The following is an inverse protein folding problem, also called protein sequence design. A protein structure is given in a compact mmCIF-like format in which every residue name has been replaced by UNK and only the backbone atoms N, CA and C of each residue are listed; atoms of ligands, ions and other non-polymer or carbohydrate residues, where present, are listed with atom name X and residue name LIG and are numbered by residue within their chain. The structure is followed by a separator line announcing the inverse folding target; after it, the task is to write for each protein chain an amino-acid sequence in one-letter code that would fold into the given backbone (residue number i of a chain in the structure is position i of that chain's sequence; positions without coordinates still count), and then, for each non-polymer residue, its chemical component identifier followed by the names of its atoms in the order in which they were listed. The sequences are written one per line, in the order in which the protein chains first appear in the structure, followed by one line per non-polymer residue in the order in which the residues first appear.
data_IF_800402999174
#
_entry.id   IF_800402999174
#
_cell.length_a   1.000
_cell.length_b   1.000
_cell.length_c   1.000
_cell.angle_alpha   90.00
_cell.angle_beta   90.00
_cell.angle_gamma   90.00
#
_symmetry.space_group_name_H-M   'P 1'
#
loop_
_entity.id
_entity.type
_entity.pdbx_description
1 polymer ?
#
# COMPACT_ATOMS: atom_id res chain seq x y z
N UNK A 1 -13.71 3.70 -13.86
CA UNK A 1 -13.51 5.11 -13.39
C UNK A 1 -14.29 6.52 -13.98
N UNK A 2 -14.74 7.40 -13.06
CA UNK A 2 -15.48 8.47 -13.09
C UNK A 2 -14.75 9.73 -12.76
N UNK A 3 -15.36 11.09 -13.06
CA UNK A 3 -14.78 12.16 -12.48
C UNK A 3 -16.51 12.44 -11.32
N UNK A 4 -15.80 13.56 -10.27
CA UNK A 4 -17.20 14.13 -9.20
C UNK A 4 -17.79 14.89 -9.93
N UNK A 5 -19.21 15.02 -9.50
CA UNK A 5 -20.18 15.55 -10.07
C UNK A 5 -19.57 16.94 -10.46
N UNK A 6 -18.82 18.15 -9.71
CA UNK A 6 -18.43 18.69 -9.97
C UNK A 6 -17.39 19.30 -10.74
N UNK A 7 -16.51 18.16 -11.27
CA UNK A 7 -15.53 18.02 -12.02
C UNK A 7 -16.30 17.63 -13.91
N UNK A 8 -18.11 17.63 -13.53
CA UNK A 8 -18.97 17.05 -14.79
C UNK A 8 -18.41 15.88 -14.99
N UNK A 9 -18.49 14.63 -14.17
CA UNK A 9 -18.60 13.32 -14.68
C UNK A 9 -19.87 13.09 -13.53
N UNK A 10 -19.97 11.69 -13.29
CA UNK A 10 -21.48 11.31 -12.73
C UNK A 10 -21.13 10.74 -11.45
N UNK A 11 -20.33 10.94 -10.34
CA UNK A 11 -19.91 10.25 -9.33
C UNK A 11 -20.55 8.69 -9.18
N UNK A 12 -20.39 7.74 -10.70
CA UNK A 12 -20.45 6.22 -10.59
C UNK A 12 -19.67 5.68 -10.66
N UNK A 13 -18.39 6.07 -10.31
CA UNK A 13 -17.40 5.33 -9.86
C UNK A 13 -15.73 5.87 -9.71
N UNK A 14 -14.78 5.48 -9.37
CA UNK A 14 -13.71 5.79 -8.21
C UNK A 14 -12.81 6.93 -9.23
N UNK A 15 -12.64 7.78 -8.80
CA UNK A 15 -11.93 9.01 -9.64
C UNK A 15 -10.19 8.35 -10.22
N UNK A 16 -9.82 8.48 -10.82
CA UNK A 16 -8.14 8.49 -11.30
C UNK A 16 -7.42 8.36 -9.87
N UNK A 17 -7.49 9.34 -8.94
CA UNK A 17 -6.76 9.08 -7.65
C UNK A 17 -7.22 8.02 -6.80
N UNK A 18 -8.16 7.46 -6.64
CA UNK A 18 -8.93 6.83 -6.23
C UNK A 18 -8.44 5.73 -6.72
N UNK A 19 -8.27 5.40 -8.29
CA UNK A 19 -7.95 3.80 -8.59
C UNK A 19 -6.47 4.27 -7.97
N UNK A 20 -5.60 5.02 -8.57
CA UNK A 20 -4.32 5.03 -8.38
C UNK A 20 -4.14 4.54 -6.43
N UNK A 21 -4.87 4.88 -5.74
CA UNK A 21 -4.61 4.41 -4.33
C UNK A 21 -4.67 2.83 -4.27
N UNK A 22 -6.01 2.78 -5.06
CA UNK A 22 -6.48 1.01 -5.01
C UNK A 22 -5.28 0.22 -5.46
N UNK A 23 -4.38 0.67 -6.37
CA UNK A 23 -3.29 0.06 -7.49
C UNK A 23 -2.01 -0.24 -6.54
N UNK A 24 -2.39 0.80 -5.91
CA UNK A 24 -0.76 0.76 -4.91
C UNK A 24 -1.31 -0.50 -3.81
N UNK A 25 -2.60 -0.57 -2.98
CA UNK A 25 -3.18 -1.38 -2.30
C UNK A 25 -3.17 -2.81 -2.57
N UNK A 26 -3.47 -2.85 -4.24
CA UNK A 26 -3.44 -4.28 -4.86
C UNK A 26 -2.12 -4.86 -5.51
N UNK A 27 -1.33 -3.78 -5.98
CA UNK A 27 -0.02 -4.75 -6.37
C UNK A 27 1.13 -4.91 -5.06
N UNK A 28 1.02 -4.01 -3.92
CA UNK A 28 1.40 -4.66 -2.82
C UNK A 28 1.32 -5.59 -2.07
N UNK A 29 -0.21 -6.00 -2.05
CA UNK A 29 -1.31 -7.05 -1.71
C UNK A 29 -0.88 -8.29 -1.98
N UNK A 30 -0.29 -8.02 -3.33
CA UNK A 30 -0.06 -9.46 -4.32
C UNK A 30 1.25 -9.87 -3.69
N UNK A 31 2.32 -8.82 -3.94
CA UNK A 31 3.29 -9.07 -3.45
C UNK A 31 3.22 -10.07 -2.01
N UNK A 32 2.70 -8.96 -1.19
CA UNK A 32 2.36 -10.04 0.42
C UNK A 32 1.77 -11.51 0.64
N UNK A 33 1.13 -11.45 -0.44
CA UNK A 33 0.33 -12.85 0.05
C UNK A 33 1.21 -13.65 -0.55
N UNK A 34 2.13 -13.25 -1.53
CA UNK A 34 2.79 -13.83 -2.73
C UNK A 34 3.80 -14.36 -1.60
N UNK A 35 4.34 -13.69 -0.91
CA UNK A 35 5.34 -13.91 -0.45
C UNK A 35 5.12 -14.71 1.01
N UNK A 36 4.35 -14.30 1.87
CA UNK A 36 3.75 -15.26 2.78
C UNK A 36 3.52 -16.22 2.29
N UNK A 37 3.02 -16.73 1.44
CA UNK A 37 2.51 -18.01 0.92
C UNK A 37 4.03 -19.05 0.53
N UNK A 38 5.18 -18.15 -0.41
CA UNK A 38 6.15 -18.62 0.17
C UNK A 38 7.20 -18.87 1.35
N UNK A 39 6.63 -18.19 2.36
CA UNK A 39 7.16 -18.41 3.99
C UNK A 39 6.35 -19.54 4.41
N UNK A 40 5.62 -20.17 3.67
CA UNK A 40 4.64 -21.56 4.35
C UNK A 40 3.84 -20.71 5.10
N UNK A 41 3.59 -19.38 5.78
CA UNK A 41 2.74 -18.87 6.14
C UNK A 41 1.10 -19.49 6.10
N UNK A 42 0.18 -19.85 7.15
CA UNK A 42 -1.33 -19.95 7.17
C UNK A 42 -1.94 -18.64 7.24
N UNK A 43 -1.67 -17.96 6.17
CA UNK A 43 -3.08 -16.66 6.04
C UNK A 43 -4.19 -16.47 5.50
N UNK A 44 -4.84 -16.37 6.99
CA UNK A 44 -6.61 -16.08 7.19
C UNK A 44 -7.03 -15.16 6.50
N UNK A 45 -6.58 -13.95 6.20
CA UNK A 45 -6.72 -12.75 5.59
C UNK A 45 -5.47 -12.00 5.36
N UNK A 46 -5.39 -11.21 4.53
CA UNK A 46 -4.61 -9.54 4.12
C UNK A 46 -5.18 -8.36 3.44
N UNK A 47 -5.75 -7.83 4.42
CA UNK A 47 -6.49 -6.39 3.92
C UNK A 47 -5.52 -5.08 4.20
N UNK A 48 -5.53 -4.41 2.95
CA UNK A 48 -4.36 -3.43 2.35
C UNK A 48 -5.49 -2.34 2.36
N UNK A 49 -5.16 -1.14 3.03
CA UNK A 49 -5.76 0.36 2.93
C UNK A 49 -4.88 1.16 2.71
N UNK A 50 -5.03 2.24 1.77
CA UNK A 50 -4.38 3.18 1.82
C UNK A 50 -5.67 4.67 1.83
N UNK A 51 -4.62 6.28 2.26
CA UNK A 51 -5.17 7.10 2.59
C UNK A 51 -4.34 7.87 2.29
N UNK A 52 -4.95 9.54 1.73
CA UNK A 52 -3.89 10.45 1.49
C UNK A 52 -4.84 11.43 1.58
N UNK A 53 -3.74 12.54 1.74
CA UNK A 53 -4.22 13.91 1.65
C UNK A 53 -3.67 14.84 0.10
N UNK A 54 -4.52 15.32 -0.09
CA UNK A 54 -3.96 16.07 -1.59
C UNK A 54 -2.95 17.27 -1.03
N UNK A 55 -2.06 18.00 -1.89
CA UNK A 55 -1.14 18.97 -2.10
C UNK A 55 -2.75 20.66 -2.47
N UNK A 56 -2.58 21.67 -1.60
CA UNK A 56 -2.84 22.81 -2.15
C UNK A 56 -2.19 23.00 -3.87
N UNK A 57 -3.11 23.79 -4.59
CA UNK A 57 -2.67 24.33 -6.08
C UNK A 57 -2.54 23.42 -6.96
N UNK A 58 -2.27 23.74 -8.32
CA UNK A 58 -1.63 22.99 -9.40
C UNK A 58 -0.21 23.01 -9.61
N UNK A 59 -0.24 21.62 -10.01
CA UNK A 59 -1.16 20.33 -9.82
C UNK A 59 -1.03 19.80 -8.45
N UNK A 60 -2.00 19.59 -8.51
CA UNK A 60 -2.35 18.75 -6.65
C UNK A 60 -2.39 17.19 -6.87
N UNK A 61 -1.06 16.45 -5.67
CA UNK A 61 -0.77 15.32 -5.70
C UNK A 61 -1.06 15.08 -4.81
N UNK A 62 -0.95 13.64 -4.17
CA UNK A 62 -0.68 13.09 -3.13
C UNK A 62 0.74 13.63 -2.09
N UNK A 63 0.15 14.12 -1.08
CA UNK A 63 0.88 14.74 0.28
C UNK A 63 1.72 13.47 0.43
N UNK A 64 1.29 12.72 1.21
CA UNK A 64 1.93 11.71 1.77
C UNK A 64 0.88 10.34 1.71
N UNK A 65 0.78 9.21 1.16
CA UNK A 65 -0.15 7.75 1.29
C UNK A 65 0.24 7.31 2.52
N UNK A 66 -0.69 6.83 3.08
CA UNK A 66 -0.26 5.73 4.37
C UNK A 66 -0.90 4.53 4.07
N UNK A 67 -0.46 3.53 3.84
CA UNK A 67 -1.30 2.11 3.81
C UNK A 67 -0.97 1.49 5.33
N UNK A 68 -2.21 0.89 4.78
CA UNK A 68 -2.25 -0.10 6.52
C UNK A 68 -2.28 -1.77 5.81
N UNK A 69 -1.33 -2.59 6.29
CA UNK A 69 -1.70 -3.44 6.15
C UNK A 69 -2.31 -4.43 7.52
N UNK A 70 -3.50 -5.33 7.49
CA UNK A 70 -3.61 -5.88 8.48
C UNK A 70 -3.67 -7.07 7.91
N UNK A 71 -3.23 -7.96 8.53
CA UNK A 71 -2.44 -9.77 8.39
C UNK A 71 -3.18 -10.57 9.53
N UNK A 72 -4.09 -11.50 9.00
CA UNK A 72 -4.60 -12.20 10.50
C UNK A 72 -4.26 -13.33 9.75
N UNK A 73 -4.18 -14.39 11.33
CA UNK A 73 -3.79 -16.09 10.68
C UNK A 73 -3.28 -16.37 11.57
N UNK A 74 -3.52 -18.13 11.98
CA UNK A 74 -2.52 -18.47 13.05
C UNK A 74 -0.98 -19.13 12.92
N UNK A 75 -0.19 -19.00 13.83
CA UNK A 75 1.05 -18.76 13.89
C UNK A 75 1.68 -18.06 13.28
N UNK A 76 1.76 -16.97 13.04
CA UNK A 76 2.07 -16.09 12.05
C UNK A 76 3.10 -15.35 12.80
N UNK A 77 4.32 -15.95 12.87
CA UNK A 77 5.70 -14.88 13.58
C UNK A 77 5.61 -13.20 13.07
N UNK A 78 6.11 -12.30 14.30
CA UNK A 78 5.63 -10.75 13.29
C UNK A 78 6.87 -10.82 12.27
N UNK A 79 7.85 -11.33 12.79
CA UNK A 79 9.01 -10.94 11.30
C UNK A 79 8.39 -11.44 9.95
N UNK A 80 7.84 -12.32 9.70
CA UNK A 80 7.96 -12.94 8.66
C UNK A 80 6.30 -11.88 8.00
N UNK A 81 5.74 -11.37 8.59
CA UNK A 81 4.59 -10.07 8.26
C UNK A 81 4.81 -8.62 8.05
N UNK A 82 6.29 -8.47 8.61
CA UNK A 82 7.28 -7.54 8.59
C UNK A 82 7.95 -7.61 7.46
N UNK A 83 8.67 -8.64 7.55
CA UNK A 83 9.49 -9.32 6.20
C UNK A 83 8.78 -9.10 4.70
N UNK A 84 7.27 -9.46 5.09
CA UNK A 84 6.59 -9.82 3.30
C UNK A 84 6.10 -8.20 3.19
N UNK A 85 5.96 -7.30 3.98
CA UNK A 85 5.49 -6.08 4.32
C UNK A 85 6.74 -4.99 3.14
N UNK A 86 7.77 -5.28 4.58
CA UNK A 86 9.13 -4.35 4.54
C UNK A 86 9.63 -4.84 2.64
N UNK A 87 9.71 -6.25 2.18
CA UNK A 87 10.31 -6.83 0.81
C UNK A 87 9.06 -5.76 -0.22
N UNK A 88 7.92 -5.76 -0.14
CA UNK A 88 6.82 -5.34 -1.17
C UNK A 88 7.01 -3.72 -0.88
N UNK A 89 7.52 -3.03 -0.16
CA UNK A 89 7.75 -1.37 -0.13
C UNK A 89 8.83 -1.00 -0.03
N UNK A 90 9.76 -2.07 -0.14
CA UNK A 90 11.04 -1.35 -0.40
C UNK A 90 11.54 -1.63 -1.74
N UNK A 91 11.41 -3.50 -2.56
CA UNK A 91 12.20 -4.13 -3.39
C UNK A 91 10.87 -4.37 -4.38
N UNK A 92 9.61 -4.88 -4.23
CA UNK A 92 9.11 -5.35 -5.85
C UNK A 92 7.76 -4.65 -5.71
N UNK A 93 7.04 -3.78 -5.35
CA UNK A 93 5.99 -2.63 -5.69
C UNK A 93 6.42 -1.84 -6.46
N UNK A 94 6.09 -2.16 -8.10
CA UNK A 94 6.46 -1.11 -8.72
C UNK A 94 5.72 0.39 -8.95
N UNK A 95 4.03 -0.08 -8.81
CA UNK A 95 3.49 1.21 -8.46
C UNK A 95 3.97 1.99 -7.07
N UNK A 96 4.26 1.31 -6.11
CA UNK A 96 4.76 2.33 -4.71
C UNK A 96 6.14 2.81 -5.39
N UNK A 97 6.59 1.76 -6.41
CA UNK A 97 8.34 2.52 -6.57
C UNK A 97 8.37 3.88 -7.59
N UNK A 98 6.85 3.85 -8.24
CA UNK A 98 6.80 5.30 -9.26
C UNK A 98 6.12 6.17 -8.50
N UNK A 99 5.51 6.02 -7.31
CA UNK A 99 4.74 7.46 -6.87
C UNK A 99 5.53 8.02 -5.47
N UNK A 100 6.35 6.89 -4.50
CA UNK A 100 7.28 7.22 -3.43
C UNK A 100 8.62 7.84 -3.77
N UNK A 101 8.94 8.41 -4.75
CA UNK A 101 9.58 9.76 -4.72
C UNK A 101 8.76 10.60 -4.97
N UNK A 102 7.90 11.08 -5.48
CA UNK A 102 7.01 12.40 -5.07
C UNK A 102 5.68 12.63 -4.28
N UNK A 103 5.64 11.44 -3.83
CA UNK A 103 4.85 11.42 -2.69
C UNK A 103 4.90 10.20 -1.62
N UNK A 104 5.68 10.47 -1.23
CA UNK A 104 6.12 9.82 0.31
C UNK A 104 4.88 8.64 0.75
N UNK A 105 5.49 7.66 0.81
CA UNK A 105 4.80 6.05 1.60
C UNK A 105 5.18 6.10 2.74
N UNK A 106 4.12 6.29 3.91
CA UNK A 106 4.27 5.95 5.16
C UNK A 106 3.33 4.62 5.27
N UNK A 107 3.93 3.29 5.84
CA UNK A 107 3.49 2.37 5.60
C UNK A 107 3.40 1.74 7.49
N UNK A 108 2.15 0.88 7.77
CA UNK A 108 1.92 0.29 8.91
C UNK A 108 1.75 -1.01 8.85
N UNK A 109 2.12 -1.82 9.85
CA UNK A 109 1.81 -3.22 10.10
C UNK A 109 0.88 -3.90 11.34
N UNK A 110 -0.52 -4.25 11.05
CA UNK A 110 -1.12 -4.88 11.90
C UNK A 110 -1.13 -6.51 11.53
N UNK A 111 -0.94 -7.06 12.76
CA UNK A 111 -1.02 -8.72 12.50
C UNK A 111 -2.15 -9.28 13.95
N UNK A 112 -3.02 -9.10 13.36
CA UNK A 112 -4.19 -10.03 14.93
C UNK A 112 -4.54 -8.75 15.31
N UNK A 113 -4.84 -7.70 14.67
CA UNK A 113 -5.44 -6.39 15.24
C UNK A 113 -4.54 -5.48 15.84
N UNK A 114 -3.29 -6.08 16.43
CA UNK A 114 -2.14 -5.80 17.01
C UNK A 114 -0.91 -4.54 15.76
N UNK A 115 -0.51 -3.14 16.39
CA UNK A 115 0.09 -2.67 15.61
C UNK A 115 1.51 -3.01 15.84
N UNK A 116 2.40 -3.83 14.68
CA UNK A 116 3.77 -4.43 14.99
C UNK A 116 5.15 -4.07 14.24
N UNK A 117 4.56 -2.65 13.45
CA UNK A 117 5.74 -2.24 12.46
C UNK A 117 4.79 -0.94 11.90
N UNK A 118 5.92 0.19 11.63
CA UNK A 118 5.60 1.36 11.23
C UNK A 118 7.28 1.30 10.72
N UNK A 119 6.86 2.19 9.26
CA UNK A 119 8.34 2.40 8.37
C UNK A 119 8.18 3.66 7.06
N UNK A 120 8.97 3.96 6.72
CA UNK A 120 8.48 4.69 4.66
C UNK A 120 8.60 3.74 4.02
N UNK A 121 8.40 3.41 2.80
CA UNK A 121 8.67 3.15 1.33
C UNK A 121 10.23 3.89 1.25
N UNK A 122 11.10 2.66 0.89
CA UNK A 122 12.27 3.07 0.03
C UNK A 122 12.89 1.94 -0.70
N UNK A 123 12.78 3.04 -2.43
CA UNK A 123 13.19 1.51 -3.53
C UNK A 123 14.61 2.13 -3.66
N UNK A 124 15.51 3.04 -3.23
CA UNK A 124 16.54 3.93 -3.79
C UNK A 124 17.23 2.99 -3.74
N UNK A 125 17.63 1.52 -3.27
CA UNK A 125 18.53 0.04 -3.37
C UNK A 125 18.32 -0.73 -4.56
N UNK A 126 17.29 -0.72 -5.58
CA UNK A 126 16.78 -1.99 -6.23
C UNK A 126 17.48 -1.53 -7.95
N UNK A 127 17.64 -0.50 -7.86
CA UNK A 127 17.98 -0.39 -9.83
C UNK A 127 19.24 -0.16 -10.05
N UNK A 128 20.11 -0.38 -9.56
CA UNK A 128 21.87 -1.27 -9.71
C UNK A 128 21.94 -1.80 -10.60
#
# INVERSE_FOLDING_TARGET
MDAKADAGGKDQGPTPKEVLLASICACSGMDVASILQKMRVDLQSCDVNAQTETTEGHPAIFKEVQVQYRIKGSNIKPDQAIKAVTLSMTKYCGVSAMVNPTSPIKYQVFLNDQQIHEAHADFTGNHS
#
